data_IF_562038327220
#
_entry.id   IF_562038327220
#
_cell.length_a   1.000
_cell.length_b   1.000
_cell.length_c   1.000
_cell.angle_alpha   90.00
_cell.angle_beta   90.00
_cell.angle_gamma   90.00
#
_symmetry.space_group_name_H-M   'P 1'
#
loop_
_entity.id
_entity.type
_entity.pdbx_description
1 polymer ?
#
# COMPACT_ATOMS: atom_id res chain seq x y z
N UNK A 1 22.10 14.77 -43.02
CA UNK A 1 21.11 13.66 -43.76
C UNK A 1 20.42 12.71 -42.42
N UNK A 2 19.52 12.84 -42.22
CA UNK A 2 19.13 12.24 -40.88
C UNK A 2 18.49 11.22 -41.25
N UNK A 3 17.37 11.01 -42.85
CA UNK A 3 16.94 9.74 -43.39
C UNK A 3 17.77 9.39 -43.63
N UNK A 4 18.77 9.54 -44.41
CA UNK A 4 19.75 8.52 -44.98
C UNK A 4 20.86 7.95 -44.29
N UNK A 5 20.59 8.44 -42.99
CA UNK A 5 21.40 7.26 -42.11
C UNK A 5 20.62 6.34 -41.24
N UNK A 6 19.43 6.38 -41.07
CA UNK A 6 18.25 5.41 -40.61
C UNK A 6 17.87 4.54 -41.90
N UNK A 7 18.24 4.47 -43.05
CA UNK A 7 18.17 3.85 -44.24
C UNK A 7 19.40 2.91 -44.35
N UNK A 8 20.51 3.34 -43.74
CA UNK A 8 22.07 2.91 -43.95
C UNK A 8 21.70 1.65 -42.67
N UNK A 9 21.65 2.52 -41.54
CA UNK A 9 21.55 1.56 -40.64
C UNK A 9 20.26 0.34 -40.71
N UNK A 10 19.33 -0.13 -41.48
CA UNK A 10 18.19 -0.52 -41.54
C UNK A 10 18.54 -1.75 -42.01
N UNK A 11 19.29 -1.29 -43.62
CA UNK A 11 19.73 -2.31 -44.68
C UNK A 11 21.46 -2.42 -45.04
N UNK A 12 21.83 -1.75 -44.05
CA UNK A 12 23.38 -1.88 -44.11
C UNK A 12 23.87 -1.49 -45.34
N UNK A 13 23.30 -0.64 -46.32
CA UNK A 13 23.82 -0.65 -47.83
C UNK A 13 23.52 0.79 -48.30
N UNK A 14 24.63 1.80 -48.39
CA UNK A 14 24.29 3.42 -48.62
C UNK A 14 23.45 3.82 -50.27
N UNK A 15 22.42 4.25 -49.68
CA UNK A 15 21.58 5.30 -51.13
C UNK A 15 20.47 4.18 -51.55
N UNK A 16 19.92 3.26 -50.51
CA UNK A 16 18.66 2.36 -51.32
C UNK A 16 17.73 3.38 -51.61
N UNK A 17 17.39 4.23 -51.18
CA UNK A 17 16.59 5.46 -51.19
C UNK A 17 17.06 6.94 -51.82
N UNK A 18 16.60 7.74 -52.47
CA UNK A 18 17.96 8.71 -53.20
C UNK A 18 17.66 10.03 -51.88
N UNK A 19 15.76 10.01 -51.51
CA UNK A 19 15.60 11.42 -50.73
C UNK A 19 15.02 10.73 -49.40
N UNK A 20 14.89 9.87 -48.37
CA UNK A 20 14.35 9.38 -47.66
C UNK A 20 13.76 10.36 -46.36
N UNK A 21 12.56 10.83 -45.87
CA UNK A 21 12.34 11.86 -44.75
C UNK A 21 13.06 11.21 -43.49
N UNK A 22 13.31 12.32 -42.87
CA UNK A 22 14.15 11.59 -41.26
C UNK A 22 12.83 11.42 -40.52
N UNK A 23 12.64 10.23 -40.13
CA UNK A 23 11.28 9.88 -38.67
C UNK A 23 11.57 10.64 -37.85
N UNK A 24 12.20 10.74 -37.64
CA UNK A 24 12.25 12.41 -35.60
C UNK A 24 10.92 13.26 -36.79
N UNK A 25 11.08 13.46 -37.84
CA UNK A 25 10.11 14.91 -37.86
C UNK A 25 8.70 14.41 -38.35
N UNK A 26 8.72 13.49 -39.03
CA UNK A 26 7.26 13.03 -39.34
C UNK A 26 6.72 12.73 -37.94
N UNK A 27 7.52 11.82 -36.99
CA UNK A 27 6.83 11.35 -35.34
C UNK A 27 6.38 13.05 -35.16
N UNK A 28 7.23 14.07 -35.18
CA UNK A 28 6.84 15.00 -34.63
C UNK A 28 5.33 15.50 -34.98
N UNK A 29 5.25 15.49 -36.22
CA UNK A 29 4.18 16.17 -36.96
C UNK A 29 3.03 15.33 -36.46
N UNK A 30 3.08 13.97 -36.65
CA UNK A 30 2.10 13.03 -35.85
C UNK A 30 1.61 13.92 -34.88
N UNK A 31 3.05 14.22 -33.65
CA UNK A 31 2.65 13.97 -32.43
C UNK A 31 1.49 15.56 -32.31
N UNK A 32 1.85 16.35 -33.38
CA UNK A 32 1.35 18.02 -33.31
C UNK A 32 -0.71 17.62 -33.35
N UNK A 33 -0.53 16.67 -34.43
CA UNK A 33 -1.24 16.92 -35.85
C UNK A 33 -2.69 15.78 -35.42
N UNK A 34 -2.65 14.26 -34.46
CA UNK A 34 -3.58 13.62 -34.49
C UNK A 34 -3.60 13.45 -32.81
N UNK A 35 -4.37 12.25 -32.62
CA UNK A 35 -5.05 11.91 -31.30
C UNK A 35 -4.70 10.57 -31.34
N UNK A 36 -5.52 9.47 -30.56
CA UNK A 36 -5.44 8.23 -30.20
C UNK A 36 -6.41 7.70 -31.43
N UNK A 37 -6.17 6.66 -31.82
CA UNK A 37 -6.81 6.26 -33.03
C UNK A 37 -7.56 6.96 -34.26
N UNK A 38 -6.78 8.06 -34.54
CA UNK A 38 -6.39 8.85 -35.68
C UNK A 38 -6.24 7.44 -36.50
N UNK A 39 -6.17 8.13 -37.96
CA UNK A 39 -6.35 6.92 -39.07
C UNK A 39 -5.15 8.36 -39.94
N UNK A 40 -3.85 7.48 -39.72
CA UNK A 40 -2.91 8.44 -40.90
C UNK A 40 -2.59 7.92 -42.23
N UNK A 41 -2.76 8.61 -42.87
CA UNK A 41 -3.10 8.58 -44.37
C UNK A 41 -1.93 8.65 -45.09
N UNK A 42 -0.92 8.48 -46.08
CA UNK A 42 0.27 8.53 -46.90
C UNK A 42 0.38 7.88 -48.30
N UNK A 43 -0.43 8.52 -49.12
CA UNK A 43 -0.32 8.72 -50.01
C UNK A 43 0.56 8.63 -51.24
N UNK A 44 1.99 9.36 -50.27
CA UNK A 44 2.94 9.29 -51.59
C UNK A 44 4.18 8.81 -50.42
N UNK A 45 4.09 7.37 -50.49
CA UNK A 45 5.12 7.12 -49.07
C UNK A 45 6.44 7.07 -49.57
N UNK A 46 6.56 6.24 -50.33
CA UNK A 46 7.88 6.71 -50.71
C UNK A 46 8.87 5.48 -50.07
N UNK A 47 9.57 6.09 -48.95
CA UNK A 47 10.66 5.35 -48.55
C UNK A 47 10.22 4.86 -47.34
N UNK A 48 8.63 4.24 -47.09
CA UNK A 48 7.59 4.64 -46.23
C UNK A 48 7.92 5.14 -44.56
N UNK A 49 8.65 6.32 -44.76
CA UNK A 49 9.07 6.53 -43.04
C UNK A 49 7.94 7.22 -42.59
N UNK A 50 6.47 7.22 -42.69
CA UNK A 50 5.66 7.93 -42.22
C UNK A 50 4.96 6.61 -41.40
N UNK A 51 4.79 5.43 -42.31
CA UNK A 51 4.16 4.33 -41.76
C UNK A 51 5.40 3.33 -40.45
N UNK A 52 6.72 3.64 -40.85
CA UNK A 52 7.63 3.71 -39.92
C UNK A 52 7.51 4.43 -38.33
N UNK A 53 7.62 5.64 -38.22
CA UNK A 53 7.37 6.94 -37.32
C UNK A 53 6.07 6.55 -36.66
N UNK A 54 4.89 6.36 -37.24
CA UNK A 54 3.75 5.84 -37.07
C UNK A 54 3.79 4.44 -35.92
N UNK A 55 4.13 3.55 -36.20
CA UNK A 55 4.56 2.81 -35.90
C UNK A 55 5.52 2.48 -34.59
N UNK A 56 6.44 3.59 -34.63
CA UNK A 56 7.53 3.29 -33.87
C UNK A 56 6.42 4.39 -32.81
N UNK A 57 5.89 5.12 -32.91
CA UNK A 57 5.27 6.15 -31.98
C UNK A 57 3.87 4.93 -31.22
N UNK A 58 3.91 4.47 -31.80
CA UNK A 58 2.49 3.43 -31.50
C UNK A 58 3.12 2.66 -30.06
N UNK A 59 4.49 1.57 -30.83
CA UNK A 59 5.06 1.04 -29.80
C UNK A 59 5.76 1.79 -28.09
N UNK A 60 6.01 2.83 -28.64
CA UNK A 60 6.45 3.94 -27.50
C UNK A 60 5.22 4.15 -26.80
N UNK A 61 4.18 4.10 -27.21
CA UNK A 61 2.95 4.61 -26.20
C UNK A 61 2.21 3.20 -25.79
N UNK A 62 2.66 2.71 -26.48
CA UNK A 62 2.01 0.65 -26.39
C UNK A 62 2.77 0.65 -24.92
N UNK A 63 4.14 0.72 -24.84
CA UNK A 63 5.46 0.27 -23.94
C UNK A 63 4.93 1.10 -22.86
N UNK A 64 4.49 2.32 -22.59
CA UNK A 64 4.14 3.22 -21.55
C UNK A 64 2.73 3.15 -21.25
N UNK A 65 1.86 2.90 -21.68
CA UNK A 65 0.31 2.53 -21.21
C UNK A 65 -0.07 1.05 -21.17
N UNK A 66 0.40 0.17 -22.06
CA UNK A 66 -0.14 -1.15 -22.13
C UNK A 66 0.81 -2.19 -21.40
N UNK A 67 2.18 -1.82 -21.56
CA UNK A 67 3.32 -3.04 -20.83
C UNK A 67 3.66 -2.19 -19.38
N UNK A 68 3.05 -2.35 -18.23
CA UNK A 68 2.88 -1.67 -16.90
C UNK A 68 3.81 -3.28 -16.63
N UNK A 69 4.00 -3.84 -16.69
CA UNK A 69 5.03 -5.37 -16.61
C UNK A 69 6.42 -4.57 -16.33
N UNK A 70 6.60 -4.09 -18.12
CA UNK A 70 7.70 -4.16 -18.01
C UNK A 70 8.34 -2.80 -17.25
N UNK A 71 7.62 -1.65 -16.95
CA UNK A 71 7.77 -0.80 -16.38
C UNK A 71 7.83 -0.99 -14.87
N UNK A 72 7.33 -1.77 -14.26
CA UNK A 72 7.14 -2.36 -12.65
C UNK A 72 8.78 -3.31 -12.71
N UNK A 73 9.00 -4.04 -13.71
CA UNK A 73 10.32 -4.76 -13.64
C UNK A 73 11.74 -4.05 -13.41
N UNK A 74 12.46 -4.88 -12.45
CA UNK A 74 13.63 -3.90 -12.63
C UNK A 74 14.44 -5.33 -13.30
N UNK A 75 13.74 -5.51 -14.20
CA UNK A 75 14.67 -7.01 -15.07
C UNK A 75 13.90 -7.12 -16.44
N UNK A 76 14.86 -6.72 -17.31
CA UNK A 76 13.88 -7.43 -18.84
C UNK A 76 13.86 -8.54 -18.89
N UNK A 77 13.37 -9.47 -19.85
CA UNK A 77 12.91 -11.22 -20.31
C UNK A 77 14.39 -11.32 -20.69
N UNK A 78 15.14 -11.00 -20.58
CA UNK A 78 16.47 -11.26 -20.84
C UNK A 78 17.56 -11.30 -19.34
N UNK A 79 16.99 -10.98 -18.55
CA UNK A 79 17.59 -10.86 -17.22
C UNK A 79 18.88 -9.28 -16.99
N UNK A 80 18.75 -8.97 -17.88
CA UNK A 80 19.28 -7.18 -17.54
C UNK A 80 18.43 -6.43 -17.00
N UNK A 81 19.28 -5.32 -16.47
CA UNK A 81 18.66 -4.52 -15.73
C UNK A 81 17.70 -3.32 -16.39
N UNK A 82 16.37 -2.93 -15.92
CA UNK A 82 15.74 -1.85 -16.28
C UNK A 82 16.50 -0.64 -15.91
N UNK A 83 16.67 0.34 -16.71
CA UNK A 83 17.12 1.62 -16.16
C UNK A 83 16.26 2.82 -16.48
N UNK A 84 15.16 2.39 -16.71
CA UNK A 84 14.33 3.79 -17.66
C UNK A 84 13.67 3.54 -16.18
N UNK A 85 13.96 5.18 -15.83
CA UNK A 85 13.74 5.81 -14.16
C UNK A 85 12.55 7.15 -14.66
N UNK A 86 13.09 7.80 -15.98
CA UNK A 86 12.50 8.76 -16.10
C UNK A 86 11.59 8.48 -17.10
N UNK A 87 10.74 9.15 -16.69
CA UNK A 87 9.14 9.14 -18.25
C UNK A 87 8.96 10.54 -18.97
N UNK A 88 9.27 10.80 -19.74
CA UNK A 88 8.86 12.35 -20.27
C UNK A 88 7.07 11.81 -21.35
N UNK A 89 6.21 12.20 -20.68
CA UNK A 89 4.85 12.11 -21.92
C UNK A 89 4.32 13.50 -21.61
N UNK A 90 3.46 13.54 -22.68
CA UNK A 90 2.36 14.07 -23.26
C UNK A 90 0.91 14.15 -22.99
N UNK A 91 0.81 12.81 -22.88
CA UNK A 91 -0.72 11.98 -23.02
C UNK A 91 -0.57 11.23 -21.44
N UNK A 92 0.18 10.68 -20.74
CA UNK A 92 0.33 9.65 -19.72
C UNK A 92 -0.75 9.82 -18.63
N UNK A 93 -0.95 11.07 -18.13
CA UNK A 93 -1.78 11.12 -17.00
C UNK A 93 -3.80 11.58 -17.54
N UNK A 94 -3.66 11.99 -18.68
CA UNK A 94 -4.99 11.51 -19.22
C UNK A 94 -5.74 10.27 -19.45
N UNK A 95 -4.83 9.24 -19.82
CA UNK A 95 -5.64 8.22 -20.87
C UNK A 95 -5.55 6.79 -19.86
N UNK A 96 -5.02 6.86 -18.32
CA UNK A 96 -5.03 5.75 -17.68
C UNK A 96 -3.58 4.90 -17.29
N UNK A 97 -2.99 5.93 -17.41
CA UNK A 97 -1.42 5.59 -16.95
C UNK A 97 -1.45 4.99 -15.42
N UNK A 98 -1.34 4.28 -14.68
CA UNK A 98 -1.44 3.91 -13.33
C UNK A 98 -0.69 2.78 -12.84
N UNK A 99 0.69 3.40 -12.63
CA UNK A 99 1.28 2.99 -11.89
C UNK A 99 2.15 3.01 -10.70
N UNK A 100 2.21 2.25 -9.43
CA UNK A 100 2.42 2.49 -8.29
C UNK A 100 3.67 3.07 -7.46
N UNK A 101 4.45 2.59 -8.69
CA UNK A 101 5.64 2.97 -8.47
C UNK A 101 6.49 4.78 -8.90
N UNK A 102 5.54 5.43 -8.88
CA UNK A 102 5.60 6.82 -9.39
C UNK A 102 6.09 7.75 -8.13
N UNK A 103 7.51 7.87 -7.70
CA UNK A 103 7.38 9.07 -6.62
C UNK A 103 7.27 10.71 -6.97
N UNK A 104 7.64 10.91 -8.54
CA UNK A 104 7.65 12.42 -8.90
C UNK A 104 6.63 12.70 -9.97
N UNK A 105 5.94 13.36 -9.56
CA UNK A 105 5.29 14.04 -10.71
C UNK A 105 5.90 15.30 -11.57
N UNK A 106 5.98 15.89 -12.51
CA UNK A 106 6.64 16.99 -12.78
C UNK A 106 5.82 17.44 -13.57
N UNK A 107 4.91 18.79 -13.49
CA UNK A 107 4.09 19.56 -14.44
C UNK A 107 4.71 20.93 -15.14
N UNK A 108 5.17 20.45 -15.82
CA UNK A 108 5.67 21.34 -17.08
C UNK A 108 4.87 22.29 -18.06
N UNK A 109 3.77 22.41 -17.59
CA UNK A 109 2.51 23.25 -18.48
C UNK A 109 1.83 23.27 -17.27
N UNK A 110 0.95 25.10 -17.43
CA UNK A 110 0.32 25.48 -16.60
C UNK A 110 -1.56 25.39 -17.44
N UNK A 111 -1.24 24.49 -18.20
CA UNK A 111 -2.78 24.48 -19.35
C UNK A 111 -3.45 23.06 -18.92
N UNK A 112 -4.65 23.58 -18.19
CA UNK A 112 -5.76 21.99 -17.71
C UNK A 112 -6.72 22.39 -16.93
N UNK A 113 -7.98 21.64 -16.81
CA UNK A 113 -8.71 21.69 -15.69
C UNK A 113 -8.44 21.14 -14.51
N UNK A 114 -8.53 21.97 -13.45
CA UNK A 114 -8.70 21.91 -11.93
C UNK A 114 -9.10 20.18 -11.76
N UNK A 115 -9.83 19.55 -12.38
CA UNK A 115 -10.77 18.51 -12.53
C UNK A 115 -9.79 17.02 -12.53
N UNK A 116 -8.54 17.24 -13.94
CA UNK A 116 -8.06 16.76 -14.48
C UNK A 116 -6.56 17.09 -13.82
N UNK A 117 -6.00 17.88 -12.94
CA UNK A 117 -4.83 17.99 -12.32
C UNK A 117 -4.91 16.89 -11.04
N UNK A 118 -6.42 17.16 -9.74
CA UNK A 118 -6.62 16.05 -8.70
C UNK A 118 -6.68 14.38 -9.25
N UNK A 119 -6.86 14.23 -10.63
CA UNK A 119 -7.10 13.06 -11.33
C UNK A 119 -5.70 12.27 -11.08
N UNK A 120 -4.84 13.45 -11.83
CA UNK A 120 -3.79 13.13 -12.05
C UNK A 120 -2.60 12.75 -10.94
N UNK A 121 -2.87 13.58 -9.73
CA UNK A 121 -2.27 13.32 -8.27
C UNK A 121 -2.94 12.19 -7.98
N UNK A 122 -4.20 12.00 -8.29
CA UNK A 122 -4.86 10.77 -7.99
C UNK A 122 -3.95 9.20 -7.83
N UNK A 123 -3.31 9.20 -9.49
CA UNK A 123 -3.17 7.93 -10.21
C UNK A 123 -1.39 7.71 -9.39
N UNK A 124 -0.99 8.83 -8.92
CA UNK A 124 0.41 8.89 -8.21
C UNK A 124 0.17 8.47 -6.96
N UNK A 125 -0.58 8.47 -5.83
CA UNK A 125 -0.92 8.28 -4.54
C UNK A 125 -1.00 6.68 -4.45
N UNK A 126 -0.87 5.65 -5.26
CA UNK A 126 -1.26 4.66 -4.64
C UNK A 126 0.31 3.65 -4.07
N UNK A 127 -0.27 2.88 -3.12
CA UNK A 127 1.30 2.23 -2.17
C UNK A 127 1.90 1.53 -3.43
N UNK A 128 3.44 1.47 -3.35
CA UNK A 128 4.21 1.27 -4.34
C UNK A 128 4.34 -0.30 -4.04
N UNK A 129 4.89 -0.98 -5.10
CA UNK A 129 5.18 -2.13 -4.92
C UNK A 129 6.75 -2.63 -4.89
N UNK A 130 7.14 -3.38 -4.51
CA UNK A 130 8.64 -4.30 -4.14
C UNK A 130 9.05 -5.20 -5.59
N UNK A 131 10.20 -5.82 -5.71
CA UNK A 131 10.39 -6.40 -7.02
C UNK A 131 9.78 -7.68 -7.42
N UNK A 132 9.13 -8.00 -6.46
CA UNK A 132 8.34 -9.63 -5.90
C UNK A 132 6.70 -8.93 -6.59
N UNK A 133 6.09 -7.53 -6.43
CA UNK A 133 4.98 -7.02 -6.79
C UNK A 133 3.96 -7.07 -5.38
N UNK A 134 4.92 -7.36 -4.45
CA UNK A 134 4.01 -7.08 -2.93
C UNK A 134 3.85 -5.24 -2.98
N UNK A 135 3.01 -4.94 -2.47
CA UNK A 135 2.61 -3.73 -1.79
C UNK A 135 2.99 -3.24 -0.63
N UNK A 136 4.01 -2.12 -0.70
CA UNK A 136 4.56 -2.10 0.45
C UNK A 136 3.67 -1.11 1.79
N UNK A 137 3.17 -1.84 2.77
CA UNK A 137 2.37 -0.90 3.56
C UNK A 137 3.08 -0.77 5.12
N UNK A 138 4.46 -1.33 4.84
CA UNK A 138 5.21 -1.14 6.33
C UNK A 138 5.89 0.27 6.83
N UNK A 139 5.88 1.14 5.52
CA UNK A 139 6.72 2.54 5.63
C UNK A 139 5.74 3.39 5.01
N UNK A 140 6.05 4.56 5.07
CA UNK A 140 5.20 5.86 4.92
C UNK A 140 6.21 6.75 3.65
N UNK A 141 5.07 5.97 2.28
CA UNK A 141 5.52 7.05 1.17
C UNK A 141 4.99 7.80 0.81
N UNK A 142 5.73 9.06 0.24
CA UNK A 142 5.19 10.45 -0.29
C UNK A 142 5.37 10.53 -1.92
N UNK A 143 4.57 11.50 -2.51
CA UNK A 143 4.33 11.55 -4.09
C UNK A 143 4.84 13.01 -4.48
N UNK A 144 6.06 13.38 -4.53
CA UNK A 144 6.45 14.38 -4.89
C UNK A 144 5.73 15.32 -6.70
N UNK A 145 5.41 16.46 -6.32
CA UNK A 145 3.94 17.08 -6.90
C UNK A 145 5.04 18.38 -6.99
N UNK A 146 5.56 18.21 -8.45
CA UNK A 146 6.46 19.80 -8.55
C UNK A 146 5.65 20.50 -9.80
N UNK A 147 5.38 21.76 -9.94
CA UNK A 147 4.12 22.52 -9.96
C UNK A 147 5.86 23.83 -10.23
N UNK A 148 5.19 24.61 -11.39
CA UNK A 148 5.93 26.01 -11.59
C UNK A 148 4.88 26.96 -10.83
N UNK A 149 6.05 28.05 -11.08
CA UNK A 149 5.69 29.39 -9.88
C UNK A 149 3.89 29.40 -10.47
N UNK A 150 3.67 29.64 -11.53
CA UNK A 150 2.27 30.26 -12.51
C UNK A 150 1.31 29.25 -11.78
N UNK A 151 1.53 28.28 -11.07
CA UNK A 151 0.69 27.06 -10.46
C UNK A 151 0.26 27.24 -8.73
N UNK A 152 1.05 28.47 -8.10
CA UNK A 152 0.89 28.47 -6.55
C UNK A 152 -0.30 28.28 -6.30
N UNK A 153 -1.51 28.69 -6.81
CA UNK A 153 -2.62 29.01 -6.43
C UNK A 153 -3.04 27.67 -6.65
N UNK A 154 -3.26 26.62 -7.29
CA UNK A 154 -3.57 25.76 -7.48
C UNK A 154 -2.99 24.54 -5.98
N UNK A 155 -1.84 24.85 -6.51
CA UNK A 155 -0.85 23.80 -4.70
C UNK A 155 -1.69 24.12 -3.40
N UNK A 156 -1.93 25.58 -3.37
CA UNK A 156 -2.67 26.41 -1.96
C UNK A 156 -4.07 25.12 -2.35
N UNK A 157 -5.15 25.76 -2.66
CA UNK A 157 -6.62 25.27 -2.87
C UNK A 157 -6.20 23.60 -2.97
N UNK A 158 -5.44 22.77 -3.62
CA UNK A 158 -5.26 21.46 -3.03
C UNK A 158 -5.29 20.95 -2.08
N UNK A 159 -4.18 21.79 -1.54
CA UNK A 159 -3.45 21.51 0.24
C UNK A 159 -5.06 21.66 0.90
N UNK A 160 -5.70 23.02 0.61
CA UNK A 160 -6.80 23.23 1.29
C UNK A 160 -7.91 22.20 1.39
N UNK A 161 -8.11 21.75 0.14
CA UNK A 161 -9.52 20.66 0.01
C UNK A 161 -9.13 19.07 0.36
N UNK A 162 -8.09 19.02 0.82
CA UNK A 162 -7.48 17.78 0.50
C UNK A 162 -7.44 17.52 2.05
N UNK A 163 -7.02 18.70 2.77
CA UNK A 163 -6.53 18.53 4.67
C UNK A 163 -8.48 19.02 4.87
N UNK A 164 -9.39 20.21 4.53
CA UNK A 164 -10.39 20.14 4.62
C UNK A 164 -11.46 18.82 4.90
N UNK A 165 -10.94 17.92 3.64
CA UNK A 165 -11.50 16.50 3.55
C UNK A 165 -11.39 15.38 4.69
N UNK A 166 -9.97 16.43 5.10
CA UNK A 166 -9.43 15.19 6.78
C UNK A 166 -10.77 15.36 7.56
N UNK A 167 -11.08 14.39 8.42
CA UNK A 167 -12.88 14.18 9.33
C UNK A 167 -11.95 15.04 10.53
N UNK A 168 -11.59 16.03 10.95
CA UNK A 168 -11.59 16.91 12.26
C UNK A 168 -13.07 16.89 12.89
N UNK A 169 -12.26 15.87 14.01
CA UNK A 169 -13.73 15.83 15.04
C UNK A 169 -14.04 17.23 15.36
N UNK A 170 -15.14 17.63 15.02
CA UNK A 170 -15.65 19.36 15.15
C UNK A 170 -16.10 19.38 16.96
N UNK A 171 -16.50 17.67 17.42
CA UNK A 171 -16.98 18.00 19.23
C UNK A 171 -15.78 17.28 20.17
N UNK A 172 -14.95 17.62 21.02
CA UNK A 172 -14.30 16.68 22.02
C UNK A 172 -15.14 16.31 23.08
N UNK A 173 -16.58 16.04 23.15
CA UNK A 173 -17.60 15.86 24.17
C UNK A 173 -16.90 14.07 24.68
N UNK A 174 -16.84 13.54 23.29
CA UNK A 174 -16.64 12.22 23.91
C UNK A 174 -15.02 11.55 24.28
N UNK A 175 -14.35 12.39 24.27
CA UNK A 175 -12.68 12.40 24.55
C UNK A 175 -12.29 12.96 25.30
N UNK A 176 -12.81 14.42 25.67
CA UNK A 176 -12.90 15.01 27.12
C UNK A 176 -12.42 14.12 28.53
N UNK A 177 -13.51 13.01 28.83
CA UNK A 177 -13.50 12.24 30.03
C UNK A 177 -12.21 11.19 29.30
N UNK A 178 -11.81 10.62 28.49
CA UNK A 178 -10.54 9.86 28.44
C UNK A 178 -9.37 10.52 28.94
N UNK A 179 -9.12 11.68 28.27
CA UNK A 179 -7.94 12.41 28.10
C UNK A 179 -7.52 12.96 29.65
N UNK A 180 -8.61 13.78 30.53
CA UNK A 180 -8.84 14.28 31.62
C UNK A 180 -8.46 12.71 32.92
N UNK A 181 -8.72 12.00 32.20
CA UNK A 181 -8.48 10.55 33.36
C UNK A 181 -6.68 9.90 32.64
N UNK A 182 -6.33 10.35 31.45
CA UNK A 182 -4.68 10.08 31.61
C UNK A 182 -3.85 11.29 32.42
N UNK A 183 -4.45 12.52 32.59
CA UNK A 183 -3.89 13.73 32.97
C UNK A 183 -4.08 13.79 34.62
N UNK A 184 -5.08 12.53 34.97
CA UNK A 184 -5.48 12.81 36.53
C UNK A 184 -6.08 14.21 36.60
N UNK A 185 -6.66 14.63 35.78
CA UNK A 185 -7.53 15.50 36.34
C UNK A 185 -8.88 15.54 36.13
N UNK A 186 -9.40 16.48 36.66
CA UNK A 186 -11.32 16.44 36.24
C UNK A 186 -11.69 17.09 35.15
N UNK A 187 -12.62 16.83 34.14
CA UNK A 187 -13.01 16.51 32.97
C UNK A 187 -13.51 18.25 33.33
N UNK A 188 -13.88 18.47 34.37
CA UNK A 188 -14.26 20.40 34.00
C UNK A 188 -13.07 21.08 34.64
N UNK A 189 -12.15 20.68 35.01
CA UNK A 189 -10.84 20.99 34.98
C UNK A 189 -10.11 21.86 33.56
N UNK A 190 -10.24 20.36 33.06
CA UNK A 190 -9.24 20.17 31.54
C UNK A 190 -10.66 21.29 30.58
N UNK A 191 -11.49 21.20 30.45
CA UNK A 191 -12.63 22.02 29.79
C UNK A 191 -12.27 23.20 30.15
N UNK A 192 -12.31 23.93 31.43
CA UNK A 192 -12.28 25.23 31.63
C UNK A 192 -10.59 26.04 31.40
N UNK A 193 -9.70 25.07 31.14
CA UNK A 193 -8.36 25.22 30.53
C UNK A 193 -8.03 25.40 29.04
N UNK A 194 -9.04 24.36 28.50
CA UNK A 194 -9.32 24.66 27.09
C UNK A 194 -9.78 25.70 26.59
N UNK A 195 -10.80 26.02 27.85
CA UNK A 195 -11.75 27.24 27.17
C UNK A 195 -10.85 28.27 27.24
N UNK A 196 -10.41 28.72 28.58
CA UNK A 196 -9.11 29.93 28.79
C UNK A 196 -8.05 29.95 27.51
N UNK A 197 -7.83 28.81 27.30
CA UNK A 197 -6.98 29.22 26.43
C UNK A 197 -7.74 29.16 24.67
N UNK A 198 -8.87 28.95 24.81
CA UNK A 198 -9.62 29.82 23.85
C UNK A 198 -9.86 28.67 22.53
N UNK A 199 -9.14 27.35 22.71
CA UNK A 199 -8.97 26.30 21.54
C UNK A 199 -10.54 25.15 21.54
N UNK A 200 -11.43 25.84 22.69
CA UNK A 200 -12.83 24.90 22.30
C UNK A 200 -13.69 26.55 22.52
N UNK A 201 -14.92 25.88 22.13
CA UNK A 201 -16.28 26.75 22.60
C UNK A 201 -17.02 26.34 24.01
N UNK A 202 -18.00 27.01 24.12
CA UNK A 202 -19.13 26.68 25.54
C UNK A 202 -19.70 25.04 25.20
N UNK A 203 -20.05 24.94 24.12
CA UNK A 203 -20.63 23.79 23.22
C UNK A 203 -19.83 22.33 23.46
N UNK A 204 -18.31 22.22 23.50
CA UNK A 204 -17.01 21.55 23.46
C UNK A 204 -16.74 21.42 22.01
N UNK A 205 -16.62 22.45 21.29
CA UNK A 205 -16.39 22.63 20.19
C UNK A 205 -14.97 22.93 19.48
N UNK A 206 -14.51 22.67 18.83
CA UNK A 206 -12.87 23.32 18.65
C UNK A 206 -12.96 24.29 17.69
N UNK A 207 -12.90 25.54 18.31
CA UNK A 207 -12.46 26.67 17.19
C UNK A 207 -11.90 26.68 16.14
N UNK A 208 -12.16 26.85 14.85
CA UNK A 208 -11.68 26.64 13.60
C UNK A 208 -10.35 27.64 13.47
N UNK A 209 -9.12 26.68 12.85
CA UNK A 209 -7.42 26.72 13.10
C UNK A 209 -6.96 26.84 14.12
N UNK A 210 -7.52 26.23 15.23
CA UNK A 210 -6.64 26.04 16.24
C UNK A 210 -6.81 24.76 17.23
N UNK A 211 -7.24 23.71 16.05
CA UNK A 211 -7.05 22.44 16.02
C UNK A 211 -5.58 21.93 15.79
N UNK A 212 -4.84 22.47 15.14
CA UNK A 212 -3.05 22.32 15.26
C UNK A 212 -2.53 22.56 16.44
N UNK A 213 -2.50 24.09 17.26
CA UNK A 213 -2.35 24.30 18.90
C UNK A 213 -2.45 23.56 19.90
N UNK A 214 -4.29 22.74 19.44
CA UNK A 214 -4.56 22.20 20.53
C UNK A 214 -4.01 20.48 20.98
N UNK A 215 -3.45 20.11 19.13
CA UNK A 215 -3.09 18.79 19.14
C UNK A 215 -1.44 18.78 19.22
N UNK A 216 -0.40 20.21 19.41
CA UNK A 216 0.45 20.34 19.98
C UNK A 216 0.43 20.19 21.11
N UNK A 217 -0.20 21.18 22.32
CA UNK A 217 -0.09 21.45 23.97
C UNK A 217 -0.77 19.75 24.37
N UNK A 218 -2.03 19.17 23.89
CA UNK A 218 -2.63 18.31 24.10
C UNK A 218 -2.61 16.74 22.85
N UNK A 219 -1.19 15.72 22.47
CA UNK A 219 -1.23 15.15 21.84
C UNK A 219 -2.60 13.72 21.87
N UNK A 220 -3.20 13.68 23.05
CA UNK A 220 -4.14 12.70 23.43
C UNK A 220 -5.68 13.25 22.92
N UNK A 221 -5.79 14.25 21.96
CA UNK A 221 -6.79 14.55 21.43
C UNK A 221 -6.81 14.17 19.94
N UNK A 222 -5.66 13.89 19.33
CA UNK A 222 -5.19 13.34 17.58
C UNK A 222 -5.96 12.04 17.69
N UNK A 223 -6.99 11.95 17.41
CA UNK A 223 -7.56 10.30 16.40
C UNK A 223 -8.15 10.80 14.76
N UNK A 224 -7.62 11.75 14.41
CA UNK A 224 -7.69 11.81 13.15
C UNK A 224 -6.23 11.29 12.30
N UNK A 225 -6.44 11.08 11.27
CA UNK A 225 -5.07 10.96 9.98
C UNK A 225 -4.24 12.11 10.02
N UNK A 226 -2.59 11.90 10.93
CA UNK A 226 -1.86 12.90 11.25
C UNK A 226 -2.41 14.15 9.94
N UNK A 227 -2.19 15.59 10.55
CA UNK A 227 -2.71 17.19 10.18
C UNK A 227 -1.57 17.32 8.94
N UNK A 228 -0.89 16.42 8.43
CA UNK A 228 -0.02 16.18 7.36
C UNK A 228 0.14 15.67 5.93
N UNK A 229 -1.11 15.27 5.65
CA UNK A 229 -1.15 14.66 4.22
C UNK A 229 -0.14 15.22 2.82
N UNK A 230 -0.45 16.18 2.85
CA UNK A 230 0.15 17.06 1.53
C UNK A 230 1.47 18.39 2.63
N UNK A 231 2.70 18.07 2.07
CA UNK A 231 3.46 18.99 3.31
C UNK A 231 4.36 19.62 2.07
N UNK A 232 4.30 20.90 2.33
CA UNK A 232 4.57 22.12 1.48
C UNK A 232 6.15 21.97 2.23
N UNK A 233 7.22 21.63 1.22
CA UNK A 233 8.50 21.41 1.73
C UNK A 233 9.43 22.80 1.77
N UNK A 234 8.68 23.69 1.26
CA UNK A 234 9.03 25.28 1.54
C UNK A 234 9.15 26.02 2.04
N UNK A 235 7.66 25.53 3.05
CA UNK A 235 7.70 26.32 4.61
C UNK A 235 8.70 25.46 5.73
N UNK A 236 8.69 24.06 5.43
CA UNK A 236 9.10 23.44 6.48
C UNK A 236 11.15 23.42 6.01
N UNK A 237 11.50 23.97 6.58
CA UNK A 237 13.40 24.02 6.72
C UNK A 237 13.46 22.83 7.90
N UNK A 238 14.00 21.81 7.24
CA UNK A 238 14.94 20.67 8.20
C UNK A 238 15.96 21.01 8.66
N UNK A 239 16.00 21.39 9.80
CA UNK A 239 16.57 21.72 10.33
C UNK A 239 18.08 20.62 11.08
N UNK A 240 19.11 20.24 10.07
CA UNK A 240 19.99 19.16 10.54
C UNK A 240 21.02 19.86 11.86
N UNK A 241 20.80 18.81 12.67
CA UNK A 241 21.60 18.74 14.26
C UNK A 241 22.99 17.97 13.56
N UNK A 242 24.14 18.43 13.78
CA UNK A 242 25.63 17.68 13.65
C UNK A 242 25.81 16.68 14.87
N UNK A 243 25.94 15.39 14.70
CA UNK A 243 26.76 14.80 15.19
C UNK A 243 27.63 14.72 16.27
N UNK A 244 27.84 14.66 17.21
CA UNK A 244 29.70 14.37 17.62
C UNK A 244 30.04 12.61 17.33
N UNK A 245 30.86 12.95 16.72
CA UNK A 245 31.48 11.28 16.34
C UNK A 245 32.10 10.63 17.31
N UNK A 246 32.54 11.58 18.23
CA UNK A 246 33.69 11.01 19.37
C UNK A 246 32.61 10.21 20.63
N UNK A 247 31.52 10.80 20.56
CA UNK A 247 30.31 10.19 21.17
C UNK A 247 29.18 9.32 20.74
N UNK A 248 29.45 8.74 19.71
CA UNK A 248 28.81 7.66 19.11
C UNK A 248 29.23 6.17 19.60
N UNK A 249 31.37 6.17 19.15
CA UNK A 249 31.92 5.27 20.07
C UNK A 249 31.53 4.97 21.10
N UNK A 250 30.80 5.67 22.28
CA UNK A 250 30.80 5.46 23.30
C UNK A 250 29.30 4.37 23.59
N UNK A 251 28.38 4.82 22.12
CA UNK A 251 26.79 3.82 22.44
C UNK A 251 27.32 2.86 20.91
N UNK A 252 28.28 2.90 20.57
CA UNK A 252 28.31 1.76 19.48
C UNK A 252 28.01 0.50 19.92
N UNK A 253 28.44 -0.42 20.92
CA UNK A 253 28.10 -1.55 21.51
C UNK A 253 26.17 -1.69 21.06
N UNK A 254 25.70 -0.81 22.07
CA UNK A 254 24.02 -1.08 22.57
C UNK A 254 23.72 -0.51 21.21
N UNK A 255 23.72 0.76 20.05
CA UNK A 255 23.33 1.12 19.38
C UNK A 255 23.06 -0.47 18.27
N UNK A 256 24.52 -1.20 17.93
CA UNK A 256 24.02 -2.33 17.37
C UNK A 256 23.76 -3.45 17.81
N UNK A 257 23.44 -3.46 19.05
CA UNK A 257 22.96 -4.36 19.66
C UNK A 257 21.08 -4.09 19.52
N UNK A 258 20.74 -3.30 19.14
CA UNK A 258 19.38 -2.05 19.70
C UNK A 258 19.30 -2.94 17.68
N UNK A 259 19.93 -2.62 17.21
CA UNK A 259 19.27 -2.23 16.04
C UNK A 259 19.82 -3.61 14.87
N UNK A 260 20.39 -4.54 15.54
CA UNK A 260 20.36 -6.49 15.16
C UNK A 260 19.00 -6.91 15.07
N UNK A 261 18.54 -7.05 14.08
CA UNK A 261 17.37 -7.97 13.48
C UNK A 261 17.58 -9.61 14.06
N UNK A 262 16.19 -9.92 14.62
CA UNK A 262 16.25 -11.12 14.41
C UNK A 262 14.74 -11.35 13.96
N UNK A 263 15.10 -12.65 13.59
CA UNK A 263 13.58 -13.63 13.20
C UNK A 263 13.34 -14.53 14.25
N UNK A 264 12.13 -14.72 14.13
CA UNK A 264 11.03 -15.71 14.89
C UNK A 264 11.69 -17.37 14.37
N UNK A 265 12.00 -18.06 15.04
CA UNK A 265 12.30 -19.76 14.48
C UNK A 265 10.95 -20.37 15.76
N UNK A 266 10.20 -20.64 14.95
CA UNK A 266 9.13 -21.81 15.40
C UNK A 266 9.91 -22.73 15.94
N UNK A 267 9.70 -23.61 16.83
CA UNK A 267 10.02 -24.79 16.97
C UNK A 267 9.99 -26.08 16.10
N UNK A 268 10.61 -27.12 15.55
CA UNK A 268 9.53 -28.03 14.32
C UNK A 268 8.52 -29.14 15.44
N UNK A 269 7.20 -29.24 14.97
CA UNK A 269 6.49 -30.36 15.24
C UNK A 269 6.76 -31.33 14.50
N UNK A 270 6.81 -32.78 15.66
CA UNK A 270 6.82 -33.60 14.88
C UNK A 270 6.03 -34.23 14.03
N UNK A 271 5.98 -35.31 13.09
CA UNK A 271 4.65 -35.84 12.15
C UNK A 271 3.65 -36.56 13.25
N UNK A 272 3.77 -37.11 14.50
CA UNK A 272 3.19 -37.72 15.27
C UNK A 272 2.51 -36.80 15.85
N UNK A 273 2.72 -35.95 16.70
CA UNK A 273 2.69 -34.84 17.33
C UNK A 273 1.30 -34.03 15.98
N UNK A 274 1.29 -33.70 15.06
CA UNK A 274 0.66 -33.44 13.86
C UNK A 274 -0.64 -34.09 13.63
N UNK A 275 -0.46 -35.75 13.86
CA UNK A 275 -1.30 -36.74 13.82
C UNK A 275 -1.84 -36.82 14.31
N UNK A 276 -2.00 -36.60 15.99
CA UNK A 276 -2.48 -36.46 17.04
C UNK A 276 -3.52 -35.22 17.23
N UNK A 277 -3.01 -34.18 16.86
CA UNK A 277 -3.74 -32.85 16.72
C UNK A 277 -4.69 -33.09 15.57
N UNK A 278 -4.04 -33.76 14.45
CA UNK A 278 -5.36 -33.72 13.30
C UNK A 278 -6.78 -34.50 13.99
N UNK A 279 -6.05 -35.86 14.65
CA UNK A 279 -6.97 -36.60 15.70
C UNK A 279 -7.98 -36.21 16.18
N UNK A 280 -7.55 -35.26 17.62
CA UNK A 280 -8.30 -33.98 18.57
C UNK A 280 -8.97 -32.92 17.83
N UNK A 281 -8.49 -32.60 16.99
CA UNK A 281 -9.75 -31.89 16.19
C UNK A 281 -10.78 -32.28 15.23
N UNK A 282 -10.96 -33.94 14.88
CA UNK A 282 -11.57 -34.12 14.24
C UNK A 282 -12.32 -35.01 15.38
N UNK A 283 -12.26 -35.27 16.58
CA UNK A 283 -13.00 -35.69 17.85
C UNK A 283 -13.85 -34.98 18.29
N UNK A 284 -13.74 -33.30 18.28
CA UNK A 284 -13.67 -32.07 19.14
C UNK A 284 -14.73 -31.51 18.37
N UNK A 285 -15.99 -32.22 17.07
CA UNK A 285 -17.26 -32.44 16.68
C UNK A 285 -16.86 -30.92 15.77
N UNK A 286 -16.38 -30.77 14.46
CA UNK A 286 -16.05 -30.48 13.24
C UNK A 286 -17.20 -30.29 12.56
N UNK A 287 -18.16 -31.58 12.76
CA UNK A 287 -18.92 -31.80 11.42
C UNK A 287 -19.96 -30.72 11.66
N UNK A 288 -20.69 -29.78 10.47
CA UNK A 288 -21.43 -29.25 10.60
C UNK A 288 -22.66 -29.18 9.55
N UNK A 289 -23.52 -29.48 9.63
CA UNK A 289 -24.47 -28.85 8.20
C UNK A 289 -25.08 -27.65 7.77
N UNK A 290 -25.17 -27.63 6.37
CA UNK A 290 -25.57 -26.12 5.86
C UNK A 290 -26.86 -26.48 5.14
N UNK A 291 -27.94 -25.41 6.36
CA UNK A 291 -29.50 -25.38 5.92
C UNK A 291 -29.66 -24.38 5.38
N UNK A 292 -30.41 -23.77 4.15
CA UNK A 292 -30.55 -23.18 3.26
C UNK A 292 -31.76 -22.83 3.97
N UNK A 293 -32.43 -21.63 4.65
CA UNK A 293 -33.72 -20.88 4.22
C UNK A 293 -34.37 -20.00 3.11
N UNK A 294 -35.59 -20.36 2.57
CA UNK A 294 -35.74 -19.36 1.14
C UNK A 294 -36.63 -19.04 2.52
N UNK A 295 -36.57 -17.49 2.36
CA UNK A 295 -37.77 -16.94 2.82
C UNK A 295 -38.56 -16.20 1.66
N UNK A 296 -39.48 -16.32 1.68
CA UNK A 296 -40.66 -16.37 0.47
C UNK A 296 -41.62 -14.96 0.60
N UNK A 297 -41.19 -13.71 -0.14
CA UNK A 297 -42.21 -12.68 -0.09
C UNK A 297 -43.56 -12.73 -0.91
N UNK A 298 -44.25 -12.79 -0.29
CA UNK A 298 -45.72 -13.22 -1.54
C UNK A 298 -46.50 -11.32 -1.48
N UNK A 299 -46.79 -11.54 -2.65
CA UNK A 299 -47.77 -9.92 -2.77
C UNK A 299 -48.92 -10.19 -3.04
N UNK A 300 -50.13 -10.75 -1.85
CA UNK A 300 -51.28 -10.58 -2.13
C UNK A 300 -52.26 -9.24 -2.31
N UNK A 301 -52.89 -9.07 -3.29
CA UNK A 301 -53.97 -8.00 -3.35
C UNK A 301 -55.32 -8.62 -2.57
N UNK A 302 -55.57 -7.92 -1.65
CA UNK A 302 -57.05 -8.02 -0.54
C UNK A 302 -57.82 -6.73 -0.75
N UNK A 303 -59.09 -6.63 -0.96
CA UNK A 303 -59.80 -5.54 -1.14
C UNK A 303 -58.97 -4.63 -0.62
N UNK A 304 -58.80 -3.33 -1.44
CA UNK A 304 -57.87 -2.19 -1.92
C UNK A 304 -56.55 -1.64 -0.68
N UNK A 305 -56.09 -2.96 -0.26
CA UNK A 305 -54.62 -2.96 0.13
C UNK A 305 -53.51 -4.30 -0.38
N UNK A 306 -52.43 -3.52 -0.70
CA UNK A 306 -51.78 -4.82 -0.55
C UNK A 306 -50.71 -5.42 0.43
N UNK A 307 -51.12 -6.48 0.56
CA UNK A 307 -50.51 -6.98 1.70
C UNK A 307 -49.28 -7.63 1.27
N UNK A 308 -48.32 -7.32 2.20
CA UNK A 308 -47.20 -8.10 2.18
C UNK A 308 -46.94 -9.28 3.19
N UNK A 309 -46.96 -10.86 2.60
CA UNK A 309 -47.10 -12.47 3.36
C UNK A 309 -45.57 -12.61 3.40
N UNK A 310 -45.13 -12.63 4.38
CA UNK A 310 -43.54 -13.49 5.03
C UNK A 310 -43.77 -14.67 5.13
N UNK A 311 -43.49 -15.54 4.45
CA UNK A 311 -43.69 -17.69 5.04
C UNK A 311 -42.34 -17.97 4.57
N UNK A 312 -41.63 -18.71 5.52
CA UNK A 312 -40.20 -19.13 5.45
C UNK A 312 -41.20 -21.35 5.15
N UNK A 313 -41.21 -20.93 3.71
CA UNK A 313 -41.70 -22.22 2.84
C UNK A 313 -41.16 -23.48 3.34
N UNK A 314 -39.76 -23.44 2.64
CA UNK A 314 -38.66 -25.11 2.94
C UNK A 314 -37.30 -24.74 3.23
N UNK A 315 -37.20 -25.66 4.74
CA UNK A 315 -35.49 -25.61 4.76
C UNK A 315 -35.07 -27.07 3.94
N UNK A 316 -33.84 -26.54 2.77
CA UNK A 316 -33.25 -27.33 2.06
C UNK A 316 -32.08 -27.61 2.20
N UNK A 317 -31.84 -28.88 3.03
CA UNK A 317 -30.43 -29.23 3.04
C UNK A 317 -29.95 -29.15 2.15
N UNK A 318 -28.33 -28.48 2.11
CA UNK A 318 -28.13 -28.01 0.74
C UNK A 318 -26.87 -29.10 0.76
N UNK A 319 -26.52 -30.52 0.07
CA UNK A 319 -25.24 -31.26 -0.02
C UNK A 319 -24.20 -30.82 -0.63
N UNK A 320 -23.46 -29.71 -0.55
CA UNK A 320 -21.96 -29.07 -0.67
C UNK A 320 -21.30 -29.97 -0.50
N UNK A 321 -21.54 -31.07 -0.83
CA UNK A 321 -20.20 -32.47 -0.79
C UNK A 321 -19.32 -32.37 -1.76
N UNK A 322 -17.77 -32.63 -0.87
CA UNK A 322 -16.42 -32.09 -1.83
C UNK A 322 -16.21 -33.54 -1.94
N UNK A 323 -15.57 -34.02 -3.16
CA UNK A 323 -14.80 -34.44 -3.41
C UNK A 323 -13.32 -35.09 -2.60
N UNK A 324 -13.28 -36.23 -1.84
CA UNK A 324 -12.08 -36.32 -0.90
C UNK A 324 -11.03 -35.70 -0.80
N UNK A 325 -10.53 -36.20 -2.29
CA UNK A 325 -9.09 -35.33 -2.71
C UNK A 325 -9.18 -34.37 -2.72
N UNK A 326 -9.80 -33.83 -3.07
CA UNK A 326 -10.39 -31.97 -3.18
C UNK A 326 -9.89 -31.29 -1.79
N UNK A 327 -11.10 -32.39 -0.46
CA UNK A 327 -10.90 -31.85 0.54
C UNK A 327 -9.56 -31.81 0.79
N UNK A 328 -8.65 -33.20 1.32
CA UNK A 328 -7.02 -32.74 1.58
C UNK A 328 -6.58 -32.03 1.01
N UNK A 329 -6.49 -31.91 -0.35
CA UNK A 329 -5.93 -30.50 -1.47
C UNK A 329 -6.34 -29.19 -0.55
N UNK A 330 -7.43 -29.05 0.18
CA UNK A 330 -7.55 -27.74 0.69
C UNK A 330 -7.42 -27.53 1.60
N UNK A 331 -6.99 -28.69 2.84
CA UNK A 331 -6.39 -28.53 3.77
C UNK A 331 -5.33 -28.19 4.08
N UNK A 332 -4.48 -29.25 3.15
CA UNK A 332 -2.93 -28.78 2.78
C UNK A 332 -2.46 -27.83 2.38
N UNK A 333 -3.54 -27.56 1.49
CA UNK A 333 -3.14 -25.82 1.05
C UNK A 333 -3.24 -24.41 1.93
N UNK A 334 -4.11 -25.08 3.31
CA UNK A 334 -4.43 -23.96 4.11
C UNK A 334 -3.98 -24.22 5.63
N UNK A 335 -3.44 -25.25 5.78
CA UNK A 335 -2.74 -25.25 6.68
C UNK A 335 -1.59 -26.01 6.79
N UNK A 336 -1.10 -26.43 5.55
CA UNK A 336 0.94 -26.93 4.99
C UNK A 336 0.85 -28.48 6.00
N UNK A 337 -0.42 -29.36 6.61
CA UNK A 337 0.03 -30.03 7.48
C UNK A 337 -0.25 -31.47 5.76
N UNK A 338 1.17 -32.44 5.80
CA UNK A 338 0.80 -33.15 4.61
C UNK A 338 -0.15 -34.17 4.34
N UNK A 339 -0.90 -34.28 3.40
CA UNK A 339 -1.81 -35.22 3.13
C UNK A 339 -2.02 -36.44 3.83
N UNK A 340 -0.68 -36.82 3.73
CA UNK A 340 -0.82 -38.56 3.82
C UNK A 340 -1.32 -38.59 5.64
N UNK A 341 -0.79 -37.74 6.51
CA UNK A 341 -1.24 -37.55 8.49
C UNK A 341 -2.76 -37.05 8.04
N UNK A 342 -3.06 -36.31 7.27
CA UNK A 342 -4.50 -36.11 7.65
C UNK A 342 -5.50 -37.56 7.28
N UNK A 343 -4.49 -38.31 5.79
CA UNK A 343 -5.12 -39.04 5.13
C UNK A 343 -5.51 -40.17 6.59
N UNK A 344 -4.75 -40.77 7.52
CA UNK A 344 -4.21 -41.44 8.57
C UNK A 344 -4.98 -40.65 9.48
N UNK A 345 -5.14 -39.76 10.00
CA UNK A 345 -5.82 -38.97 10.98
C UNK A 345 -7.16 -39.53 10.93
N UNK A 346 -7.86 -39.27 9.08
CA UNK A 346 -9.20 -39.41 9.26
C UNK A 346 -9.85 -41.00 8.84
N UNK A 347 -8.61 -41.63 8.77
CA UNK A 347 -9.19 -43.54 8.74
C UNK A 347 -9.18 -43.84 10.37
N UNK A 348 -8.13 -43.19 11.27
CA UNK A 348 -8.05 -44.11 12.52
C UNK A 348 -9.62 -43.13 12.76
N UNK A 349 -9.77 -41.87 12.80
CA UNK A 349 -11.39 -41.27 13.46
C UNK A 349 -12.62 -42.24 12.59
N UNK A 350 -12.49 -42.31 11.22
CA UNK A 350 -13.47 -43.40 10.74
C UNK A 350 -13.39 -45.18 11.37
N UNK A 351 -12.50 -45.61 12.27
CA UNK A 351 -12.15 -46.83 12.81
C UNK A 351 -12.94 -46.54 14.08
N UNK A 352 -13.19 -45.45 14.61
CA UNK A 352 -13.45 -45.13 16.10
C UNK A 352 -15.22 -44.74 16.03
N UNK A 353 -15.65 -43.60 15.07
CA UNK A 353 -16.77 -43.17 14.82
C UNK A 353 -17.22 -43.29 13.06
N UNK A 354 -18.30 -44.06 12.72
CA UNK A 354 -18.03 -43.77 11.36
C UNK A 354 -18.77 -42.51 10.86
N UNK A 355 -17.79 -41.87 9.50
CA UNK A 355 -17.89 -40.94 9.55
C UNK A 355 -19.30 -40.73 8.33
N UNK A 356 -20.23 -39.93 8.72
CA UNK A 356 -21.16 -39.57 7.32
C UNK A 356 -20.91 -39.13 6.18
N UNK A 357 -21.79 -39.65 4.90
CA UNK A 357 -21.59 -39.31 4.21
C UNK A 357 -21.45 -37.66 3.22
N UNK A 358 -21.70 -37.03 4.52
CA UNK A 358 -21.80 -35.55 3.97
C UNK A 358 -20.87 -35.16 4.60
N UNK A 359 -20.29 -35.38 5.63
CA UNK A 359 -19.14 -34.76 6.11
C UNK A 359 -18.10 -33.97 5.54
N UNK A 360 -17.76 -34.55 3.99
CA UNK A 360 -16.66 -33.90 2.92
C UNK A 360 -17.51 -32.74 2.13
N UNK A 361 -17.74 -31.47 3.44
CA UNK A 361 -18.56 -30.24 3.12
C UNK A 361 -17.47 -28.90 3.19
N UNK A 362 -18.23 -27.73 2.69
CA UNK A 362 -16.86 -26.37 2.85
C UNK A 362 -17.36 -26.03 4.09
N UNK A 363 -17.98 -26.28 5.00
CA UNK A 363 -18.54 -26.05 6.35
C UNK A 363 -17.44 -26.71 7.61
N UNK A 364 -17.63 -27.87 7.26
CA UNK A 364 -16.95 -28.71 8.01
C UNK A 364 -14.90 -28.59 8.05
N UNK A 365 -14.81 -28.14 6.50
CA UNK A 365 -13.31 -28.04 6.18
C UNK A 365 -12.82 -26.39 6.80
N UNK A 366 -13.90 -25.67 7.04
CA UNK A 366 -13.83 -24.67 7.29
C UNK A 366 -13.39 -24.55 8.88
N UNK A 367 -14.62 -25.21 9.60
CA UNK A 367 -14.48 -25.90 11.00
C UNK A 367 -12.59 -26.31 11.08
N UNK A 368 -12.35 -27.03 10.29
CA UNK A 368 -11.15 -27.94 11.03
C UNK A 368 -10.13 -26.53 10.49
N UNK A 369 -9.84 -26.17 9.52
CA UNK A 369 -8.86 -25.04 9.70
C UNK A 369 -8.95 -24.57 10.64
N UNK A 370 -9.92 -23.44 10.96
CA UNK A 370 -10.07 -22.63 12.11
C UNK A 370 -9.54 -23.40 13.67
N UNK A 371 -9.72 -24.39 13.91
CA UNK A 371 -9.57 -25.41 15.20
C UNK A 371 -8.04 -25.58 14.94
N UNK A 372 -7.39 -26.38 13.60
CA UNK A 372 -6.02 -25.68 13.59
C UNK A 372 -5.60 -25.09 13.84
N UNK A 373 -5.90 -23.49 13.45
CA UNK A 373 -4.81 -22.75 13.46
C UNK A 373 -5.21 -21.74 14.90
N UNK A 374 -6.13 -22.06 15.57
CA UNK A 374 -6.39 -22.01 17.42
C UNK A 374 -4.95 -22.93 18.08
N UNK A 375 -5.46 -24.03 17.22
CA UNK A 375 -4.08 -24.59 18.18
C UNK A 375 -2.56 -24.57 17.82
N UNK A 376 -2.51 -23.54 16.76
CA UNK A 376 -1.19 -23.24 16.04
C UNK A 376 -1.03 -22.42 16.91
N UNK A 377 -1.91 -20.91 17.52
CA UNK A 377 -1.93 -19.85 17.96
C UNK A 377 -1.74 -20.29 19.86
N UNK A 378 -2.06 -21.52 20.04
CA UNK A 378 -1.37 -21.90 21.40
C UNK A 378 -0.57 -22.50 21.67
N UNK A 379 0.03 -23.43 20.67
CA UNK A 379 0.97 -24.05 20.63
C UNK A 379 2.40 -23.07 20.84
N UNK A 380 1.99 -22.26 19.94
CA UNK A 380 2.88 -21.63 19.17
C UNK A 380 3.47 -20.30 20.57
N UNK A 381 2.29 -20.01 21.20
CA UNK A 381 2.36 -19.12 22.07
C UNK A 381 3.84 -19.07 23.36
N UNK A 382 4.28 -20.32 23.00
CA UNK A 382 5.32 -20.56 24.07
C UNK A 382 6.13 -21.44 23.16
N UNK A 383 6.26 -21.97 22.33
CA UNK A 383 7.50 -22.57 21.62
C UNK A 383 8.11 -21.56 20.39
N UNK A 384 8.84 -20.82 20.74
CA UNK A 384 9.30 -20.06 19.47
C UNK A 384 10.85 -19.53 20.18
N UNK A 385 11.62 -19.19 19.48
CA UNK A 385 12.86 -18.56 19.63
C UNK A 385 13.21 -17.61 18.75
N UNK A 386 14.45 -16.88 19.17
CA UNK A 386 14.90 -15.69 18.30
C UNK A 386 15.95 -15.50 18.08
N UNK A 387 16.66 -16.10 16.50
CA UNK A 387 17.56 -16.20 15.82
C UNK A 387 17.98 -14.92 15.36
N UNK A 388 19.41 -14.44 15.66
CA UNK A 388 20.13 -13.39 15.16
C UNK A 388 20.27 -13.45 13.57
N UNK A 389 19.88 -12.53 12.92
CA UNK A 389 20.03 -12.40 11.29
C UNK A 389 21.44 -12.14 11.34
N UNK A 390 22.06 -12.81 10.91
CA UNK A 390 23.76 -13.01 10.72
C UNK A 390 24.09 -11.42 9.89
N UNK A 391 23.53 -10.66 10.05
CA UNK A 391 23.14 -9.21 8.58
C UNK A 391 23.49 -8.28 9.49
N UNK A 392 24.55 -7.90 9.84
CA UNK A 392 24.57 -6.40 10.25
C UNK A 392 24.28 -4.82 9.61
N UNK A 393 23.30 -4.54 10.13
CA UNK A 393 22.46 -3.16 9.63
C UNK A 393 23.43 -2.08 9.11
N UNK A 394 24.34 -2.06 8.71
CA UNK A 394 25.49 -0.88 8.09
C UNK A 394 24.49 -0.05 8.21
N UNK A 395 23.46 0.45 7.31
CA UNK A 395 22.66 1.50 7.46
C UNK A 395 21.65 1.61 8.59
N UNK A 396 21.70 2.64 9.24
CA UNK A 396 20.36 2.93 10.75
C UNK A 396 20.21 4.43 10.26
N UNK A 397 19.32 4.79 11.01
CA UNK A 397 19.06 6.39 11.79
C UNK A 397 20.53 7.04 11.93
N UNK A 398 21.88 6.77 12.47
CA UNK A 398 22.73 7.67 12.89
C UNK A 398 23.84 7.14 12.22
N UNK A 399 23.67 5.90 11.19
CA UNK A 399 24.94 5.36 10.35
C UNK A 399 24.26 5.32 8.57
N UNK A 400 25.38 5.58 8.10
CA UNK A 400 25.42 5.87 6.97
C UNK A 400 25.33 4.03 6.14
N UNK A 401 25.42 3.99 4.69
CA UNK A 401 25.07 2.37 3.81
C UNK A 401 26.52 1.98 4.25
N UNK A 402 27.55 2.28 4.58
CA UNK A 402 28.50 1.73 4.76
C UNK A 402 29.23 1.27 6.24
N UNK A 403 28.31 2.03 7.53
CA UNK A 403 28.18 1.76 8.85
C UNK A 403 28.95 3.14 9.43
N UNK A 404 29.57 3.96 8.84
CA UNK A 404 29.98 5.24 9.30
C UNK A 404 28.80 6.04 9.57
N UNK A 405 29.37 6.79 10.75
CA UNK A 405 28.23 7.80 11.78
C UNK A 405 27.74 9.02 11.14
N UNK A 406 26.65 9.10 10.55
CA UNK A 406 26.70 10.10 10.10
C UNK A 406 26.69 11.85 10.77
N UNK A 407 27.40 12.58 9.68
CA UNK A 407 27.62 14.08 10.52
C UNK A 407 26.85 14.87 10.57
N UNK A 408 25.37 14.37 10.08
CA UNK A 408 23.88 15.35 10.64
C UNK A 408 23.12 14.19 10.77
N UNK A 409 22.22 15.01 11.48
CA UNK A 409 20.71 13.83 11.57
C UNK A 409 19.90 14.64 12.16
N UNK A 410 18.40 14.63 10.99
CA UNK A 410 17.36 14.96 11.10
C UNK A 410 17.11 15.69 12.27
N UNK A 411 16.65 16.86 12.70
CA UNK A 411 15.85 17.52 14.17
C UNK A 411 14.75 16.18 15.23
N UNK A 412 14.12 16.08 13.20
CA UNK A 412 12.70 15.22 14.51
C UNK A 412 13.04 13.72 14.65
N UNK A 413 14.40 13.18 14.56
CA UNK A 413 14.65 11.66 14.69
C UNK A 413 15.04 11.82 16.35
N UNK A 414 15.45 13.15 16.53
CA UNK A 414 15.80 13.28 17.92
C UNK A 414 15.24 13.91 19.28
N UNK A 415 14.32 14.73 18.47
CA UNK A 415 13.27 15.86 19.26
C UNK A 415 12.92 16.70 18.62
N UNK A 416 11.36 17.43 19.27
CA UNK A 416 10.98 18.43 18.72
C UNK A 416 11.27 19.84 19.39
N UNK A 417 11.32 19.28 20.72
CA UNK A 417 11.51 20.89 21.08
C UNK A 417 13.11 21.47 21.40
N UNK A 418 13.45 22.60 20.57
CA UNK A 418 14.38 23.35 20.73
C UNK A 418 14.71 24.18 21.92
N UNK A 419 16.01 24.56 22.54
CA UNK A 419 16.17 25.85 23.20
C UNK A 419 17.32 26.28 22.20
N UNK A 420 16.92 27.59 21.78
CA UNK A 420 17.91 28.49 21.02
C UNK A 420 19.05 29.23 21.74
N UNK A 421 18.59 29.29 23.45
CA UNK A 421 19.49 30.39 23.97
C UNK A 421 20.56 29.51 24.78
N UNK A 422 20.13 28.23 25.13
CA UNK A 422 21.02 27.09 26.24
C UNK A 422 22.31 27.10 25.18
N UNK A 423 23.80 27.01 25.75
CA UNK A 423 24.75 26.42 25.49
C UNK A 423 24.71 24.85 25.83
N UNK A 424 24.98 24.27 24.38
CA UNK A 424 25.35 22.07 24.40
C UNK A 424 26.22 21.92 25.57
N UNK A 425 26.19 21.38 26.24
CA UNK A 425 27.07 20.55 27.41
C UNK A 425 27.83 19.63 26.47
N UNK A 426 29.34 19.86 26.69
CA UNK A 426 30.08 18.74 25.93
C UNK A 426 29.65 17.22 25.80
N UNK A 427 29.03 17.03 27.03
CA UNK A 427 29.10 15.02 26.83
C UNK A 427 27.28 14.46 26.23
N UNK A 428 27.01 15.92 25.54
CA UNK A 428 25.55 15.38 24.92
C UNK A 428 26.32 14.41 23.26
N UNK A 429 25.07 13.85 22.76
CA UNK A 429 25.48 13.82 21.33
C UNK A 429 25.47 14.09 20.33
N UNK A 430 24.83 15.52 20.96
CA UNK A 430 23.73 15.93 19.45
C UNK A 430 23.93 17.60 19.60
#
# INVERSE_FOLDING_TARGET
>A
MFGNNEVKELFGKEKIFSYPKPTKLIKRLIQIGSSENDIILDFFSGSATTAHATLQLNAEVNKILRDKNSLLSFKDENNNWSTMRFIFSKWTLREGWDNPNVFQIVKLRSSGSEISKLQEVGRGLRLPVDELGNRLSDEQFYLRYLIDFSEKDFAQKLVGEINSEANIPRSIKGILNKVAKSRNMKEEELFIELLQKGYVDTDKNIKEGKYETLVEEYPEFNRGLSTDKVIDLNKNKKYKIRIRQERFEEIKDLWNSINQKYYLKLDEVSEEELLEVSLNILKSDIYKREFLYIDTKRTESADDHIKIRESIDDVYVVENKIPYNEFLKRINKNTGIPIKIVHEALVLYNSEKTIPKDFFNVATLKNFIIKFQRWMEEAFLHRFSYKKVGIEPKETALTDINGNVKEYVVQGNIGMMRDEDAKVPDNFFV
#
